data_IF_093962480108
#
_entry.id   IF_093962480108
#
_cell.length_a   1.000
_cell.length_b   1.000
_cell.length_c   1.000
_cell.angle_alpha   90.00
_cell.angle_beta   90.00
_cell.angle_gamma   90.00
#
_symmetry.space_group_name_H-M   'P 1'
#
loop_
_entity.id
_entity.type
_entity.pdbx_description
1 polymer ?
#
# COMPACT_ATOMS: atom_id res chain seq x y z
N UNK A 1 9.40 -24.44 14.22
CA UNK A 1 7.71 -24.76 14.63
C UNK A 1 7.29 -23.63 13.99
N UNK A 2 6.57 -23.22 12.70
CA UNK A 2 5.92 -22.30 12.32
C UNK A 2 4.58 -22.23 12.57
N UNK A 3 4.46 -21.69 13.32
CA UNK A 3 2.67 -21.84 13.55
C UNK A 3 1.68 -21.11 12.58
N UNK A 4 0.56 -22.15 12.52
CA UNK A 4 -0.22 -21.74 11.74
C UNK A 4 -1.05 -21.02 12.13
N UNK A 5 -1.06 -19.75 11.23
CA UNK A 5 -1.60 -18.25 10.50
C UNK A 5 -3.06 -18.61 10.22
N UNK A 6 -3.84 -18.57 11.57
CA UNK A 6 -5.41 -18.83 11.03
C UNK A 6 -6.01 -18.01 10.58
N UNK A 7 -6.34 -17.86 9.27
CA UNK A 7 -6.87 -16.79 8.86
C UNK A 7 -8.80 -16.77 9.10
N UNK A 8 -9.46 -16.40 9.72
CA UNK A 8 -10.66 -16.35 9.64
C UNK A 8 -11.12 -14.42 8.86
N UNK A 9 -12.54 -15.03 7.77
CA UNK A 9 -12.70 -14.01 7.72
C UNK A 9 -13.81 -13.70 8.73
N UNK A 10 -13.91 -11.71 8.80
CA UNK A 10 -14.35 -11.47 9.67
C UNK A 10 -15.54 -10.97 9.44
N UNK A 11 -15.65 -10.03 8.49
CA UNK A 11 -16.46 -9.55 7.33
C UNK A 11 -16.29 -8.56 6.20
N UNK A 12 -17.75 -8.29 5.81
CA UNK A 12 -17.45 -7.49 4.03
C UNK A 12 -17.77 -6.07 4.89
N UNK A 13 -16.97 -5.04 4.15
CA UNK A 13 -17.27 -3.63 4.55
C UNK A 13 -17.11 -2.47 2.68
N UNK A 14 -18.20 -2.18 2.73
CA UNK A 14 -18.77 -1.92 1.13
C UNK A 14 -17.53 -0.84 0.61
N UNK A 15 -17.33 0.36 1.76
CA UNK A 15 -16.19 1.54 2.09
C UNK A 15 -15.52 1.34 3.14
N UNK A 16 -14.22 1.97 2.48
CA UNK A 16 -13.68 2.74 3.94
C UNK A 16 -12.60 3.56 3.14
N UNK A 17 -12.00 4.66 3.76
CA UNK A 17 -11.45 5.41 3.53
C UNK A 17 -11.04 6.26 4.66
N UNK A 18 -9.87 6.36 4.45
CA UNK A 18 -8.50 6.93 6.11
C UNK A 18 -8.20 7.95 5.85
N UNK A 19 -8.94 8.86 4.47
CA UNK A 19 -8.39 9.85 4.00
C UNK A 19 -9.73 11.04 3.45
N UNK A 20 -9.79 12.18 3.61
CA UNK A 20 -10.78 13.15 3.27
C UNK A 20 -11.35 12.38 1.74
N UNK A 21 -12.34 11.86 1.50
CA UNK A 21 -12.61 11.75 -0.13
C UNK A 21 -13.97 13.17 -0.15
N UNK A 22 -13.43 13.79 -1.04
CA UNK A 22 -14.40 14.45 -1.63
C UNK A 22 -15.29 14.10 -2.73
N UNK A 23 -16.73 14.36 -2.65
CA UNK A 23 -17.75 13.70 -3.12
C UNK A 23 -17.87 14.55 -4.91
N UNK A 24 -16.55 15.61 -4.83
CA UNK A 24 -16.93 16.74 -6.08
C UNK A 24 -15.32 15.99 -6.80
N UNK A 25 -15.15 15.39 -6.68
CA UNK A 25 -13.89 14.38 -7.33
C UNK A 25 -14.34 12.97 -8.11
N UNK A 26 -14.14 12.90 -9.56
CA UNK A 26 -13.96 11.93 -10.20
C UNK A 26 -13.10 10.68 -9.38
N UNK A 27 -13.10 9.53 -9.20
CA UNK A 27 -12.35 8.71 -8.93
C UNK A 27 -11.97 7.47 -9.71
N UNK A 28 -11.48 7.13 -9.55
CA UNK A 28 -11.21 5.50 -10.64
C UNK A 28 -10.41 4.59 -10.15
N UNK A 29 -10.64 3.02 -10.20
CA UNK A 29 -10.16 2.00 -9.73
C UNK A 29 -9.25 1.95 -9.85
N UNK A 30 -7.65 1.75 -9.39
CA UNK A 30 -6.55 1.76 -9.46
C UNK A 30 -6.03 0.22 -9.50
N UNK A 31 -6.39 -0.22 -8.46
CA UNK A 31 -6.11 -2.25 -8.08
C UNK A 31 -7.37 -2.84 -8.22
N UNK A 32 -7.72 -3.56 -8.52
CA UNK A 32 -8.88 -4.89 -7.91
C UNK A 32 -8.31 -5.83 -7.28
N UNK A 33 -8.72 -5.50 -5.60
CA UNK A 33 -8.60 -6.95 -5.15
C UNK A 33 -6.87 -7.02 -4.79
N UNK A 34 -6.54 -5.28 -4.18
CA UNK A 34 -5.28 -5.22 -3.47
C UNK A 34 -5.14 -5.86 -2.05
N UNK A 35 -4.14 -6.29 -1.71
CA UNK A 35 -3.65 -6.63 -0.58
C UNK A 35 -3.72 -8.17 -0.49
N UNK A 36 -4.60 -8.90 0.53
CA UNK A 36 -4.26 -10.22 1.17
C UNK A 36 -5.68 -10.67 0.52
N UNK A 37 -5.64 -11.89 -0.68
CA UNK A 37 -6.70 -12.02 -1.64
C UNK A 37 -6.34 -14.10 -0.39
N UNK A 38 -7.95 -15.03 -0.68
CA UNK A 38 -7.67 -15.92 -0.82
C UNK A 38 -7.25 -16.64 -1.85
N UNK A 39 -6.69 -16.23 -2.89
CA UNK A 39 -5.69 -17.24 -4.00
C UNK A 39 -4.45 -17.38 -3.30
N UNK A 40 -4.02 -16.42 -2.67
CA UNK A 40 -2.28 -16.35 -1.81
C UNK A 40 -2.44 -17.95 -0.48
N UNK A 41 -4.05 -17.85 -0.09
CA UNK A 41 -4.31 -18.71 0.80
C UNK A 41 -4.03 -20.51 0.15
N UNK A 42 -4.88 -20.72 -0.87
CA UNK A 42 -4.83 -21.47 -1.79
C UNK A 42 -3.79 -22.13 -2.51
N UNK A 43 -3.09 -21.26 -2.83
CA UNK A 43 -1.45 -21.45 -3.42
C UNK A 43 -0.26 -22.02 -2.21
N UNK A 44 -0.89 -22.51 -0.68
CA UNK A 44 -0.10 -23.00 0.46
C UNK A 44 -0.55 -24.78 0.33
N UNK A 45 -1.60 -25.17 -0.21
CA UNK A 45 -2.31 -26.38 -0.38
C UNK A 45 -1.55 -26.85 -1.49
N UNK A 46 -0.53 -26.70 -2.41
CA UNK A 46 0.27 -26.68 -3.51
C UNK A 46 1.69 -27.51 -2.91
N UNK A 47 2.00 -28.61 -2.91
CA UNK A 47 3.12 -28.90 -2.05
C UNK A 47 4.42 -28.62 -2.94
N UNK A 48 4.38 -28.18 -4.54
CA UNK A 48 5.64 -27.80 -5.29
C UNK A 48 6.18 -27.12 -5.29
N UNK A 49 5.26 -26.05 -4.92
CA UNK A 49 5.77 -24.07 -4.79
C UNK A 49 5.57 -23.84 -3.34
N UNK A 50 4.87 -24.50 -2.33
CA UNK A 50 4.66 -24.63 -1.27
C UNK A 50 6.00 -23.24 -0.57
N UNK A 51 7.18 -23.73 -0.38
CA UNK A 51 8.07 -23.16 0.28
C UNK A 51 8.84 -21.66 -0.55
N UNK A 52 8.42 -21.19 -1.34
CA UNK A 52 8.83 -19.93 -2.28
C UNK A 52 7.29 -18.93 -2.29
N UNK A 53 6.61 -19.66 -2.79
CA UNK A 53 4.89 -19.20 -1.93
C UNK A 53 4.83 -18.84 -1.01
N UNK A 54 4.83 -19.20 0.05
CA UNK A 54 5.03 -19.12 1.59
C UNK A 54 5.62 -17.69 1.83
N UNK A 55 7.11 -17.84 1.54
CA UNK A 55 7.87 -16.66 1.46
C UNK A 55 7.51 -15.30 1.19
N UNK A 56 6.79 -15.52 -0.13
CA UNK A 56 6.17 -14.42 -0.63
C UNK A 56 5.19 -13.54 -0.04
N UNK A 57 4.42 -15.03 0.74
CA UNK A 57 3.38 -14.47 0.91
C UNK A 57 3.18 -13.69 2.89
N UNK A 58 4.66 -14.74 3.26
CA UNK A 58 4.60 -13.98 4.67
C UNK A 58 5.58 -12.67 4.14
N UNK A 59 6.09 -12.30 3.42
CA UNK A 59 6.46 -11.24 2.99
C UNK A 59 5.66 -10.19 2.48
N UNK A 60 4.49 -10.15 2.29
CA UNK A 60 3.44 -9.68 1.65
C UNK A 60 2.36 -9.57 3.49
N UNK A 61 2.34 -10.28 3.97
CA UNK A 61 1.63 -10.39 5.05
C UNK A 61 1.87 -9.48 5.97
N UNK A 62 3.20 -9.41 6.27
CA UNK A 62 4.55 -8.36 7.43
C UNK A 62 3.98 -6.92 7.01
N UNK A 63 3.81 -6.70 5.48
CA UNK A 63 3.84 -5.58 5.24
C UNK A 63 1.86 -4.83 4.87
N UNK A 64 0.98 -6.00 5.24
CA UNK A 64 -0.02 -5.59 5.19
C UNK A 64 -0.54 -5.56 6.53
N UNK A 65 -0.16 -6.56 7.09
CA UNK A 65 -0.73 -6.46 8.68
C UNK A 65 -0.55 -4.89 9.59
N UNK A 66 -2.07 -5.02 9.75
CA UNK A 66 -2.14 -3.58 11.05
C UNK A 66 -2.42 -4.53 12.66
N UNK A 67 -2.46 -3.55 13.70
CA UNK A 67 -2.30 -3.87 15.20
C UNK A 67 -4.05 -3.46 14.96
N UNK A 68 -4.58 -3.05 14.10
CA UNK A 68 -6.11 -3.05 14.00
C UNK A 68 -6.45 -2.66 12.62
N UNK A 69 -7.90 -3.12 12.16
CA UNK A 69 -8.77 -3.09 11.07
C UNK A 69 -8.62 -1.78 10.66
N UNK A 70 -8.28 -0.42 10.95
CA UNK A 70 -7.86 0.82 10.30
C UNK A 70 -6.44 0.94 9.54
N UNK A 71 -5.78 0.32 10.43
CA UNK A 71 -4.28 0.40 10.08
C UNK A 71 -4.05 -0.49 8.93
N UNK A 72 -5.04 -2.19 9.02
CA UNK A 72 -4.91 -2.92 7.79
C UNK A 72 -5.16 -2.05 6.69
N UNK A 73 -6.28 -1.77 6.84
CA UNK A 73 -7.07 -0.68 5.31
C UNK A 73 -6.21 0.19 5.16
N UNK A 74 -5.40 0.96 5.40
CA UNK A 74 -4.71 1.75 5.21
C UNK A 74 -3.42 1.34 4.39
N UNK A 75 -2.67 0.52 4.87
CA UNK A 75 -1.56 -0.23 4.61
C UNK A 75 -1.94 -0.85 3.16
N UNK A 76 -3.12 -1.57 2.68
CA UNK A 76 -3.44 -1.64 1.71
C UNK A 76 -3.53 -0.83 0.57
N UNK A 77 -4.32 0.78 1.00
CA UNK A 77 -4.53 1.74 0.18
C UNK A 77 -3.54 2.19 -0.59
N UNK A 78 -2.21 2.23 0.75
CA UNK A 78 -1.22 3.39 0.60
C UNK A 78 0.05 1.88 -0.12
N UNK A 79 -0.19 0.64 -0.28
CA UNK A 79 0.31 -0.55 -0.86
C UNK A 79 0.29 0.09 -2.57
N UNK A 80 -0.84 0.83 -3.01
CA UNK A 80 -1.38 0.83 -4.61
C UNK A 80 -0.90 3.02 -4.60
N UNK A 81 -0.09 3.02 -5.48
CA UNK A 81 0.43 4.21 -5.77
C UNK A 81 -1.09 5.13 -6.00
N UNK A 82 -1.24 6.46 -5.73
CA UNK A 82 -2.43 7.31 -5.75
C UNK A 82 -3.85 6.42 -5.04
N UNK A 83 -3.24 5.60 -4.03
CA UNK A 83 -4.61 5.19 -3.81
C UNK A 83 -5.55 6.40 -2.56
N UNK A 84 -6.55 6.53 -2.11
CA UNK A 84 -7.02 7.12 -1.47
C UNK A 84 -8.17 6.54 -0.83
N UNK A 85 -8.89 5.63 -1.18
CA UNK A 85 -9.69 4.86 -0.89
C UNK A 85 -10.19 3.51 -1.43
N UNK A 86 -10.69 2.51 -0.52
CA UNK A 86 -10.67 1.13 -0.90
C UNK A 86 -12.33 1.00 -0.75
N UNK A 87 -13.04 0.15 -2.00
CA UNK A 87 -14.28 -0.45 -2.02
C UNK A 87 -14.32 -2.15 -1.70
N UNK A 88 -15.73 -2.43 -1.13
CA UNK A 88 -15.49 -4.16 -1.39
C UNK A 88 -14.68 -5.04 -0.70
N UNK A 89 -13.78 -4.15 0.85
CA UNK A 89 -13.06 -4.39 1.31
C UNK A 89 -13.49 -5.90 2.03
N UNK A 90 -12.85 -7.11 2.08
CA UNK A 90 -12.53 -7.97 3.00
C UNK A 90 -11.47 -8.26 3.80
N UNK A 91 -12.00 -8.23 5.21
CA UNK A 91 -10.96 -8.10 6.31
C UNK A 91 -10.34 -9.62 7.48
N UNK A 92 -9.73 -9.87 7.55
CA UNK A 92 -9.25 -11.31 7.96
C UNK A 92 -8.11 -10.87 9.30
N UNK A 93 -8.96 -11.83 10.13
CA UNK A 93 -8.46 -11.90 11.74
C UNK A 93 -7.24 -13.04 11.60
N UNK A 94 -5.97 -12.48 11.59
CA UNK A 94 -5.28 -13.94 12.18
C UNK A 94 -4.68 -13.65 13.79
N UNK A 95 -4.77 -14.69 14.36
CA UNK A 95 -4.47 -15.11 15.80
C UNK A 95 -3.10 -15.88 16.07
N UNK A 96 -2.51 -15.38 16.07
CA UNK A 96 -0.87 -16.08 16.47
C UNK A 96 -0.26 -16.11 17.61
N UNK A 97 0.11 -17.20 17.98
CA UNK A 97 0.98 -16.54 19.29
C UNK A 97 1.01 -18.03 20.05
N UNK A 98 2.51 -18.40 20.50
CA UNK A 98 2.40 -19.24 22.06
C UNK A 98 1.43 -19.04 23.04
N UNK A 99 1.55 -20.10 23.39
CA UNK A 99 0.29 -20.22 24.68
C UNK A 99 0.70 -19.26 25.78
N UNK A 100 -0.27 -18.42 26.27
CA UNK A 100 0.02 -16.64 26.85
C UNK A 100 0.11 -15.33 26.03
N UNK A 101 0.28 -15.42 24.96
CA UNK A 101 0.38 -14.08 24.05
C UNK A 101 -0.69 -14.10 22.84
N UNK A 102 -2.15 -13.46 22.98
CA UNK A 102 -2.71 -13.29 22.04
C UNK A 102 -2.49 -12.47 20.92
N UNK A 103 -1.63 -12.07 20.05
CA UNK A 103 -0.93 -11.05 18.67
C UNK A 103 -2.48 -11.29 18.02
N UNK A 104 -3.15 -10.42 18.07
CA UNK A 104 -4.32 -10.37 17.25
C UNK A 104 -3.90 -9.50 16.22
N UNK A 105 -3.53 -9.76 14.66
CA UNK A 105 -3.41 -9.22 13.65
C UNK A 105 -4.57 -9.08 12.73
N UNK A 106 -4.76 -8.15 11.48
CA UNK A 106 -5.39 -7.74 10.89
C UNK A 106 -4.91 -7.95 9.26
N UNK A 107 -5.01 -8.63 8.56
CA UNK A 107 -5.25 -8.06 7.10
C UNK A 107 -6.54 -7.92 6.21
N UNK A 108 -6.09 -7.14 5.68
CA UNK A 108 -7.36 -6.45 4.60
C UNK A 108 -6.82 -6.98 2.90
N UNK A 109 -8.18 -7.11 1.95
CA UNK A 109 -8.22 -6.59 1.04
C UNK A 109 -9.71 -5.66 0.16
N UNK A 110 -9.20 -5.08 -0.52
CA UNK A 110 -10.63 -4.29 -1.44
C UNK A 110 -9.96 -3.71 -2.85
N UNK A 111 -10.77 -3.25 -3.37
CA UNK A 111 -10.29 -2.56 -4.54
C UNK A 111 -10.42 -0.56 -4.38
N UNK A 112 -8.58 -0.92 -5.00
CA UNK A 112 -8.57 0.73 -4.80
C UNK A 112 -8.51 1.61 -5.32
N UNK A 113 -9.14 2.69 -5.18
CA UNK A 113 -9.44 3.85 -6.28
C UNK A 113 -8.85 5.19 -5.82
N UNK A 114 -8.31 5.91 -6.85
CA UNK A 114 -8.17 7.07 -6.65
C UNK A 114 -8.15 8.41 -7.61
N UNK A 115 -7.72 9.36 -7.58
CA UNK A 115 -8.40 10.73 -8.49
C UNK A 115 -8.05 10.66 -9.76
N UNK A 116 -9.27 10.93 -10.75
CA UNK A 116 -9.25 10.38 -11.87
C UNK A 116 -8.59 11.95 -12.48
N UNK A 117 -7.51 11.72 -13.19
CA UNK A 117 -7.09 13.00 -13.61
C UNK A 117 -5.53 13.36 -12.81
N UNK A 118 -5.28 12.79 -11.49
CA UNK A 118 -4.43 13.02 -10.92
C UNK A 118 -3.37 11.88 -11.41
N UNK A 119 -2.22 12.32 -11.76
CA UNK A 119 -0.55 11.17 -11.65
C UNK A 119 -0.93 10.55 -10.86
N UNK A 120 -0.38 9.85 -10.22
CA UNK A 120 0.03 8.44 -9.32
C UNK A 120 0.88 9.54 -8.09
N UNK A 121 -0.35 9.41 -7.10
CA UNK A 121 0.29 10.20 -5.74
C UNK A 121 1.22 9.21 -4.73
N UNK A 122 2.38 9.34 -4.12
CA UNK A 122 3.44 8.97 -3.32
C UNK A 122 3.64 9.57 -2.43
N UNK A 123 3.32 9.00 -1.45
CA UNK A 123 3.38 10.34 -0.07
C UNK A 123 3.36 11.67 -0.45
N UNK A 124 2.49 12.17 -0.76
CA UNK A 124 1.51 13.94 -1.34
C UNK A 124 3.00 14.14 -2.68
N UNK A 125 3.38 13.11 -3.34
CA UNK A 125 4.45 13.70 -4.82
C UNK A 125 3.65 13.02 -5.80
N UNK A 126 4.14 13.73 -6.76
CA UNK A 126 3.03 13.29 -7.94
C UNK A 126 3.95 14.02 -9.11
N UNK A 127 3.74 12.90 -10.26
CA UNK A 127 4.73 13.36 -11.49
C UNK A 127 4.77 15.16 -11.51
N UNK A 128 5.72 15.97 -12.02
CA UNK A 128 5.25 17.27 -12.22
C UNK A 128 5.40 17.87 -11.16
N UNK A 129 5.45 18.07 -9.69
CA UNK A 129 5.39 18.23 -8.33
C UNK A 129 7.24 18.80 -8.43
N UNK A 130 7.32 19.94 -7.50
CA UNK A 130 8.29 20.99 -7.65
C UNK A 130 8.65 20.77 -6.66
N UNK A 131 10.00 20.43 -6.02
CA UNK A 131 10.20 20.13 -4.60
C UNK A 131 11.65 20.63 -4.61
N UNK A 132 12.26 20.79 -3.09
CA UNK A 132 13.53 21.27 -2.57
C UNK A 132 13.97 19.92 -2.44
N UNK A 133 15.32 19.82 -2.52
CA UNK A 133 16.34 18.61 -2.38
C UNK A 133 17.95 19.15 -2.20
N UNK A 134 18.35 18.98 -0.88
CA UNK A 134 19.85 19.95 -0.98
C UNK A 134 20.11 21.39 -1.65
N UNK A 135 19.47 22.27 -0.93
CA UNK A 135 19.37 23.32 -1.37
C UNK A 135 19.30 23.95 -2.67
N UNK A 136 18.69 22.94 -3.31
CA UNK A 136 18.04 22.99 -5.00
C UNK A 136 17.04 22.34 -5.23
N UNK A 137 16.76 23.83 -5.90
CA UNK A 137 14.63 23.06 -6.37
C UNK A 137 14.90 22.38 -7.66
N UNK A 138 13.65 21.04 -7.94
CA UNK A 138 13.54 20.40 -8.93
C UNK A 138 11.91 19.80 -8.96
N UNK A 139 12.19 18.96 -9.88
CA UNK A 139 10.35 18.40 -10.34
C UNK A 139 11.03 16.55 -9.99
N UNK A 140 9.83 16.03 -9.83
CA UNK A 140 9.58 15.04 -9.76
C UNK A 140 9.13 14.66 -11.30
N UNK A 141 10.06 13.59 -12.13
CA UNK A 141 9.97 13.03 -13.28
C UNK A 141 9.45 11.84 -13.23
N UNK A 142 9.37 10.76 -12.26
CA UNK A 142 8.49 9.36 -12.03
C UNK A 142 8.78 9.32 -10.75
N UNK A 143 7.94 8.54 -10.36
CA UNK A 143 7.47 7.57 -9.08
C UNK A 143 7.49 6.35 -9.21
N UNK A 144 8.84 5.59 -8.84
CA UNK A 144 9.60 4.40 -8.95
C UNK A 144 8.83 3.12 -8.18
N UNK A 145 8.64 3.42 -6.59
CA UNK A 145 8.00 2.72 -5.51
C UNK A 145 7.34 3.38 -4.25
N UNK A 146 7.32 2.72 -3.26
CA UNK A 146 7.00 3.59 -2.40
C UNK A 146 7.85 4.66 -1.12
N UNK A 147 8.99 4.35 -1.40
CA UNK A 147 10.28 5.07 -1.39
C UNK A 147 10.96 5.96 -1.94
N UNK A 148 10.65 5.37 -3.20
CA UNK A 148 11.91 6.29 -4.00
C UNK A 148 11.16 6.92 -5.32
N UNK A 149 11.63 8.28 -5.65
CA UNK A 149 11.18 8.73 -7.17
C UNK A 149 12.14 9.37 -7.53
N UNK A 150 12.18 9.64 -9.19
CA UNK A 150 12.97 10.42 -9.79
C UNK A 150 13.11 11.55 -9.77
N UNK A 151 14.20 12.43 -9.27
CA UNK A 151 13.90 14.00 -9.49
C UNK A 151 15.46 14.31 -10.25
N UNK A 152 14.20 15.51 -10.85
CA UNK A 152 15.17 16.44 -11.91
C UNK A 152 15.45 17.83 -11.08
N UNK A 153 16.75 17.40 -10.86
CA UNK A 153 17.48 19.27 -10.38
C UNK A 153 17.39 20.47 -11.46
N UNK A 154 16.86 20.85 -11.40
CA UNK A 154 16.89 22.35 -12.11
C UNK A 154 18.29 22.51 -12.19
N UNK A 155 18.92 23.17 -13.62
CA UNK A 155 20.24 22.67 -14.30
C UNK A 155 21.20 21.43 -14.43
N UNK A 156 20.27 20.37 -13.94
CA UNK A 156 21.43 19.18 -14.30
C UNK A 156 20.34 18.55 -15.08
N UNK A 157 20.94 17.40 -16.52
CA UNK A 157 20.33 16.91 -17.49
C UNK A 157 19.98 15.33 -17.22
N UNK A 158 20.45 15.03 -16.02
CA UNK A 158 19.67 13.45 -15.75
C UNK A 158 19.15 13.01 -14.22
N UNK A 159 17.93 13.09 -14.18
CA UNK A 159 17.34 12.94 -13.27
C UNK A 159 17.99 11.74 -12.32
N UNK A 160 17.83 11.92 -10.88
CA UNK A 160 18.74 11.17 -9.82
C UNK A 160 17.26 10.16 -9.39
N UNK A 161 17.73 9.25 -8.63
CA UNK A 161 16.99 8.08 -7.53
C UNK A 161 16.62 8.50 -6.25
N UNK A 162 15.87 9.36 -5.63
CA UNK A 162 15.55 9.75 -4.61
C UNK A 162 14.89 9.48 -3.27
N UNK A 163 15.11 9.06 -2.12
CA UNK A 163 14.13 8.44 -0.91
C UNK A 163 12.74 10.32 -1.24
N UNK A 164 11.65 9.78 -0.88
CA UNK A 164 10.71 10.41 -0.68
C UNK A 164 10.97 11.76 0.95
N UNK A 165 11.59 11.19 1.89
CA UNK A 165 11.79 11.96 2.89
C UNK A 165 12.84 12.48 2.67
N UNK A 166 13.94 12.77 1.97
CA UNK A 166 14.85 13.55 1.39
C UNK A 166 14.20 14.67 0.56
N UNK A 167 12.98 14.79 0.45
CA UNK A 167 12.63 15.78 -0.24
C UNK A 167 11.52 16.55 0.51
N UNK A 168 11.28 18.06 0.49
CA UNK A 168 10.44 18.92 0.43
C UNK A 168 9.95 19.64 0.32
N UNK A 169 8.54 19.23 -0.35
CA UNK A 169 7.28 19.85 -1.37
C UNK A 169 7.16 21.68 -1.01
N UNK A 170 7.04 21.58 -2.62
CA UNK A 170 7.04 23.33 -2.90
C UNK A 170 5.54 23.46 -3.18
N UNK A 171 5.10 23.98 -3.02
CA UNK A 171 3.15 24.52 -3.45
C UNK A 171 2.32 22.97 -3.86
N UNK A 172 1.03 23.18 -4.17
CA UNK A 172 0.11 22.33 -4.37
C UNK A 172 0.11 22.70 -5.73
#
# INVERSE_FOLDING_TARGET
>A
MLERVHLQSTGRLTLASTKNVSFNKKYKMLAKSAGFDESQVKGLENPRTKQKTKRNILESYEKLKGNNVEQAINNVIESVPGGVYVENIEIFVSTGGKLGSEDVSFVASGDVYGVQGKSRNIRGFYVGCKAFYQKATGTVVALVDDQYCLFQQKGKQEPKKLLYDDLIKIGE
#
